data_IF_938616580423
#
_entry.id   IF_938616580423
#
_cell.length_a   1.000
_cell.length_b   1.000
_cell.length_c   1.000
_cell.angle_alpha   90.00
_cell.angle_beta   90.00
_cell.angle_gamma   90.00
#
_symmetry.space_group_name_H-M   'P 1'
#
loop_
_entity.id
_entity.type
_entity.pdbx_description
1 polymer ?
#
# COMPACT_ATOMS: atom_id res chain seq x y z
N UNK A 1 -31.62 -27.49 6.76
CA UNK A 1 -32.58 -26.62 7.64
C UNK A 1 -31.55 -25.05 7.60
N UNK A 2 -32.01 -24.55 8.86
CA UNK A 2 -31.44 -23.87 9.36
C UNK A 2 -30.08 -23.50 9.07
N UNK A 3 -29.07 -23.96 9.38
CA UNK A 3 -28.11 -23.63 9.40
C UNK A 3 -27.04 -23.13 8.38
N UNK A 4 -27.63 -23.45 7.31
CA UNK A 4 -27.46 -23.45 5.72
C UNK A 4 -27.31 -22.05 5.34
N UNK A 5 -28.42 -21.61 5.73
CA UNK A 5 -29.03 -20.40 5.10
C UNK A 5 -28.08 -18.81 6.23
N UNK A 6 -27.65 -18.99 7.74
CA UNK A 6 -27.44 -18.66 8.53
C UNK A 6 -25.56 -18.37 8.08
N UNK A 7 -24.90 -19.33 7.26
CA UNK A 7 -23.30 -19.75 6.65
C UNK A 7 -23.46 -18.51 6.02
N UNK A 8 -24.69 -18.29 4.69
CA UNK A 8 -24.52 -18.24 3.40
C UNK A 8 -24.57 -16.44 3.41
N UNK A 9 -25.46 -15.94 4.82
CA UNK A 9 -25.32 -14.74 4.48
C UNK A 9 -24.06 -13.92 5.76
N UNK A 10 -23.48 -14.86 5.86
CA UNK A 10 -21.77 -14.32 6.55
C UNK A 10 -20.84 -14.36 6.27
N UNK A 11 -20.77 -15.62 4.86
CA UNK A 11 -19.80 -15.63 3.72
C UNK A 11 -19.81 -14.56 3.10
N UNK A 12 -20.79 -14.06 2.82
CA UNK A 12 -20.82 -12.31 1.93
C UNK A 12 -20.57 -11.34 2.78
N UNK A 13 -20.86 -11.17 4.05
CA UNK A 13 -20.51 -10.35 4.81
C UNK A 13 -18.73 -10.35 5.27
N UNK A 14 -18.38 -11.48 5.35
CA UNK A 14 -16.81 -11.60 5.42
C UNK A 14 -15.98 -11.28 3.94
N UNK A 15 -16.72 -11.86 3.14
CA UNK A 15 -16.37 -11.16 1.47
C UNK A 15 -16.21 -9.99 1.47
N UNK A 16 -17.24 -8.88 1.56
CA UNK A 16 -17.69 -7.60 1.67
C UNK A 16 -16.28 -7.02 2.27
N UNK A 17 -16.22 -7.54 3.83
CA UNK A 17 -15.28 -7.01 4.73
C UNK A 17 -13.91 -6.98 4.27
N UNK A 18 -13.08 -8.21 4.18
CA UNK A 18 -11.79 -8.44 3.43
C UNK A 18 -11.97 -7.53 2.26
N UNK A 19 -12.65 -7.88 1.08
CA UNK A 19 -12.13 -6.93 -0.14
C UNK A 19 -12.20 -5.41 0.47
N UNK A 20 -13.04 -4.70 1.07
CA UNK A 20 -13.08 -3.35 1.55
C UNK A 20 -11.98 -3.36 2.45
N UNK A 21 -11.49 -4.13 3.17
CA UNK A 21 -9.75 -4.39 4.08
C UNK A 21 -8.44 -3.97 2.94
N UNK A 22 -8.68 -5.00 2.07
CA UNK A 22 -7.48 -4.94 0.75
C UNK A 22 -7.72 -3.39 0.02
N UNK A 23 -8.77 -2.93 0.04
CA UNK A 23 -9.07 -1.62 -1.00
C UNK A 23 -8.00 -1.17 -0.11
N UNK A 24 -8.52 -0.28 1.61
CA UNK A 24 -8.10 0.44 2.01
C UNK A 24 -6.39 -0.04 2.51
N UNK A 25 -6.26 -0.97 2.44
CA UNK A 25 -4.60 -1.26 2.24
C UNK A 25 -3.76 -1.31 0.93
N UNK A 26 -4.61 -0.99 0.34
CA UNK A 26 -3.90 -0.54 -1.29
C UNK A 26 -4.23 1.32 -1.44
N UNK A 27 -4.97 1.55 -0.76
CA UNK A 27 -4.95 3.00 -0.91
C UNK A 27 -3.92 3.30 0.41
N UNK A 28 -3.67 2.42 1.29
CA UNK A 28 -2.28 3.08 2.22
C UNK A 28 -1.23 2.76 1.67
N UNK A 29 -0.78 2.32 0.54
CA UNK A 29 0.37 2.00 -0.10
C UNK A 29 0.60 2.99 -0.91
N UNK A 30 -0.78 3.39 -1.72
CA UNK A 30 -0.93 4.44 -2.53
C UNK A 30 -0.26 5.75 -1.79
N UNK A 31 -0.52 5.84 -0.39
CA UNK A 31 0.04 6.86 0.10
C UNK A 31 1.45 7.28 0.34
N UNK A 32 1.50 5.96 0.41
CA UNK A 32 2.95 6.08 1.16
C UNK A 32 3.72 6.07 -0.59
N UNK A 33 3.63 5.59 -1.56
CA UNK A 33 4.47 5.87 -2.58
C UNK A 33 4.06 7.22 -2.96
N UNK A 34 3.18 7.80 -2.87
CA UNK A 34 2.52 9.38 -2.94
C UNK A 34 3.96 10.18 -2.26
N UNK A 35 3.40 9.80 -1.14
CA UNK A 35 4.77 11.00 0.27
C UNK A 35 6.27 10.17 0.09
N UNK A 36 6.50 9.27 -0.45
CA UNK A 36 8.03 9.14 -1.37
C UNK A 36 8.45 9.80 -2.26
N UNK A 37 7.27 10.19 -3.15
CA UNK A 37 7.80 10.69 -4.38
C UNK A 37 7.36 12.74 -3.99
N UNK A 38 6.85 12.85 -2.96
CA UNK A 38 6.56 14.29 -2.51
C UNK A 38 8.15 14.42 -1.55
N UNK A 39 8.47 13.96 -0.52
CA UNK A 39 9.58 13.66 0.28
C UNK A 39 10.91 13.56 -1.04
N UNK A 40 11.14 12.59 -1.71
CA UNK A 40 12.21 12.41 -2.84
C UNK A 40 12.45 13.94 -3.61
N UNK A 41 11.11 14.20 -4.31
CA UNK A 41 11.53 15.25 -5.65
C UNK A 41 11.06 16.32 -4.64
N UNK A 42 10.22 16.68 -3.99
CA UNK A 42 9.45 18.03 -3.34
C UNK A 42 10.71 19.03 -2.15
N UNK A 43 11.51 17.88 -1.67
CA UNK A 43 12.56 18.15 -0.13
C UNK A 43 13.62 18.00 -0.71
N UNK A 44 13.99 16.53 -1.77
CA UNK A 44 15.38 16.36 -1.76
C UNK A 44 15.68 16.79 -3.20
N UNK A 45 15.01 17.46 -4.01
CA UNK A 45 15.32 17.64 -5.72
C UNK A 45 15.67 16.68 -6.15
N UNK A 46 15.53 15.56 -6.10
CA UNK A 46 15.12 14.10 -6.85
C UNK A 46 14.54 14.00 -7.55
N UNK A 47 14.78 13.42 -8.93
CA UNK A 47 14.10 12.96 -9.74
C UNK A 47 12.63 12.04 -9.50
N UNK A 48 11.60 12.25 -10.06
CA UNK A 48 10.30 11.57 -9.55
C UNK A 48 10.56 9.87 -9.53
N UNK A 49 11.46 9.66 -10.51
CA UNK A 49 11.52 7.82 -11.34
C UNK A 49 12.65 7.31 -10.52
N UNK A 50 13.48 8.21 -9.89
CA UNK A 50 14.69 7.71 -8.73
C UNK A 50 14.33 7.19 -7.77
N UNK A 51 12.87 6.95 -7.29
CA UNK A 51 12.51 6.97 -6.10
C UNK A 51 11.98 5.08 -6.00
N UNK A 52 12.09 4.90 -7.41
CA UNK A 52 11.09 3.37 -7.66
C UNK A 52 12.89 2.70 -8.14
N UNK A 53 13.55 3.11 -8.20
CA UNK A 53 15.30 2.77 -8.70
C UNK A 53 15.45 2.41 -7.61
N UNK A 54 16.21 1.17 -7.84
CA UNK A 54 16.74 0.21 -6.38
C UNK A 54 18.04 0.70 -6.07
N UNK A 55 18.80 1.06 -7.16
CA UNK A 55 20.21 1.87 -7.08
C UNK A 55 19.83 3.56 -6.10
N UNK A 56 18.98 4.20 -6.31
CA UNK A 56 18.50 5.26 -5.30
C UNK A 56 18.81 4.55 -3.67
N UNK A 57 18.18 3.36 -3.58
CA UNK A 57 17.54 2.83 -1.81
C UNK A 57 18.99 2.43 -1.90
N UNK A 58 20.10 2.02 -2.39
CA UNK A 58 21.31 1.08 -1.84
C UNK A 58 21.85 2.13 -1.77
N UNK A 59 22.09 3.99 -2.76
CA UNK A 59 22.68 4.68 -2.30
C UNK A 59 22.37 5.73 -0.70
N UNK A 60 21.17 5.57 -0.73
CA UNK A 60 20.32 6.07 0.95
C UNK A 60 21.05 5.04 1.99
N UNK A 61 21.11 3.74 1.69
CA UNK A 61 21.24 2.83 2.59
C UNK A 61 23.00 2.96 2.82
N UNK A 62 23.61 3.14 1.87
CA UNK A 62 25.34 3.01 1.88
C UNK A 62 25.79 4.59 2.22
N UNK A 63 24.48 5.87 2.37
CA UNK A 63 24.80 6.90 2.81
C UNK A 63 24.45 7.34 4.40
N UNK A 64 23.60 6.41 5.24
CA UNK A 64 23.38 6.02 6.32
C UNK A 64 24.23 5.43 7.00
N UNK A 65 25.29 4.60 6.40
CA UNK A 65 25.40 3.52 6.78
C UNK A 65 26.84 3.94 6.99
#
# INVERSE_FOLDING_TARGET
>A
MSETYLTESMLIKALKLILKTILYLLLLILFVVIGLFVGYCLIGDGNYWEVLNRDTWQHIINFVK
#
